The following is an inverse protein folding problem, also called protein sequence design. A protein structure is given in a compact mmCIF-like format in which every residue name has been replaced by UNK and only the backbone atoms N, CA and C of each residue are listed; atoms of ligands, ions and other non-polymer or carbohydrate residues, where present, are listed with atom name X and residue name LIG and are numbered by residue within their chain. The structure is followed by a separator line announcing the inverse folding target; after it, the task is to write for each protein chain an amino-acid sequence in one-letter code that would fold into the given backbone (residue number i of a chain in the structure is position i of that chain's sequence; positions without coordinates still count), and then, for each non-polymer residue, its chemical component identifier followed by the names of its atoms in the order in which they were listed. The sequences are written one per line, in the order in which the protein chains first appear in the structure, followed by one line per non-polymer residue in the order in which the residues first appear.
data_IF_507170982023
#
_entry.id   IF_507170982023
#
_cell.length_a   1.000
_cell.length_b   1.000
_cell.length_c   1.000
_cell.angle_alpha   90.00
_cell.angle_beta   90.00
_cell.angle_gamma   90.00
#
_symmetry.space_group_name_H-M   'P 1'
#
loop_
_entity.id
_entity.type
_entity.pdbx_description
1 polymer ?
#
# COMPACT_ATOMS: atom_id res chain seq x y z
N UNK A 1 0.57 -3.60 -9.18
CA UNK A 1 1.22 -2.42 -9.66
C UNK A 1 0.46 -2.03 -10.38
N UNK A 2 -0.22 -2.35 -11.79
CA UNK A 2 -1.38 -2.27 -12.69
C UNK A 2 -2.16 -1.31 -12.48
N UNK A 3 -2.75 -2.22 -10.96
CA UNK A 3 -4.29 -1.76 -11.45
C UNK A 3 -3.81 -0.32 -10.24
N UNK A 4 -2.94 -0.14 -8.91
CA UNK A 4 -2.89 1.14 -8.52
C UNK A 4 -2.40 2.43 -9.22
N UNK A 5 -1.54 2.50 -10.42
CA UNK A 5 -1.29 3.26 -11.23
C UNK A 5 -2.91 3.48 -12.33
N UNK A 6 -3.40 2.83 -12.45
CA UNK A 6 -5.10 3.19 -13.42
C UNK A 6 -5.94 3.70 -12.44
N UNK A 7 -5.58 3.54 -11.07
CA UNK A 7 -6.71 4.57 -9.96
C UNK A 7 -5.90 5.64 -9.96
N UNK A 8 -5.00 6.32 -9.81
CA UNK A 8 -3.93 7.33 -9.95
C UNK A 8 -4.53 7.95 -11.39
N UNK A 9 -4.19 7.66 -12.26
CA UNK A 9 -4.80 7.94 -13.43
C UNK A 9 -6.03 8.44 -13.48
N UNK A 10 -7.21 7.49 -12.87
CA UNK A 10 -8.33 8.24 -12.70
C UNK A 10 -8.93 9.24 -11.71
N UNK A 11 -7.61 9.71 -11.39
CA UNK A 11 -7.82 10.86 -10.45
C UNK A 11 -8.27 10.42 -8.55
N UNK A 12 -7.97 9.38 -8.20
CA UNK A 12 -8.02 8.22 -7.37
C UNK A 12 -6.99 9.06 -6.31
N UNK A 13 -7.15 9.66 -5.16
CA UNK A 13 -6.63 10.52 -3.91
C UNK A 13 -6.70 9.99 -2.72
N UNK A 14 -7.45 8.76 -2.59
CA UNK A 14 -7.96 8.05 -1.17
C UNK A 14 -7.05 7.27 -0.96
N UNK A 15 -5.99 6.72 0.56
CA UNK A 15 -5.23 6.03 0.55
C UNK A 15 -5.22 4.70 -0.09
N UNK A 16 -4.41 4.11 -0.47
CA UNK A 16 -3.82 3.00 -0.75
C UNK A 16 -2.99 1.92 -0.36
N UNK A 17 -3.53 1.03 0.17
CA UNK A 17 -2.71 -0.11 0.77
C UNK A 17 -2.56 -1.19 0.00
N UNK A 18 -1.42 -1.54 -0.31
CA UNK A 18 -1.01 -2.61 -1.07
C UNK A 18 -0.90 -4.06 0.37
N UNK A 19 -1.34 -4.76 0.09
CA UNK A 19 -1.16 -6.53 1.45
C UNK A 19 -1.12 -7.63 0.18
N UNK A 20 0.40 -8.27 0.87
CA UNK A 20 0.88 -9.32 0.12
C UNK A 20 0.79 -10.49 0.87
N UNK A 21 0.76 -11.66 0.64
CA UNK A 21 1.06 -12.79 1.37
C UNK A 21 2.11 -13.06 0.94
N UNK A 22 2.95 -12.65 0.32
CA UNK A 22 4.86 -13.51 0.23
C UNK A 22 5.57 -11.76 -0.32
N UNK A 23 6.63 -11.84 0.82
CA UNK A 23 7.18 -10.22 1.17
C UNK A 23 8.59 -10.25 0.34
N UNK A 24 8.85 -10.15 -1.12
CA UNK A 24 9.93 -10.09 -1.68
C UNK A 24 10.06 -8.86 -1.20
N UNK A 25 11.58 -7.99 -1.15
CA UNK A 25 11.88 -6.60 -0.87
C UNK A 25 11.72 -5.93 -1.94
N UNK A 26 11.67 -6.45 -3.44
CA UNK A 26 11.22 -6.05 -4.64
C UNK A 26 9.91 -5.46 -4.60
N UNK A 27 8.88 -6.24 -4.27
CA UNK A 27 7.41 -6.36 -4.16
C UNK A 27 6.79 -4.85 -3.33
N UNK A 28 7.94 -4.57 -2.79
CA UNK A 28 7.44 -3.23 -1.39
C UNK A 28 7.58 -2.54 -2.59
N UNK A 29 9.06 -2.22 -3.16
CA UNK A 29 9.32 -0.85 -3.95
C UNK A 29 8.12 -0.74 -5.39
N UNK A 30 8.48 -1.40 -5.69
CA UNK A 30 7.38 -1.48 -6.74
C UNK A 30 6.06 -1.19 -6.42
N UNK A 31 5.44 -1.34 -5.18
CA UNK A 31 3.90 -1.44 -4.75
C UNK A 31 4.05 0.41 -4.75
N UNK A 32 4.92 0.52 -3.84
CA UNK A 32 5.27 2.28 -3.47
C UNK A 32 5.61 3.28 -4.75
N UNK A 33 6.18 3.23 -5.72
CA UNK A 33 6.61 3.93 -7.42
C UNK A 33 5.39 3.64 -8.10
N UNK A 34 4.15 2.57 -7.67
CA UNK A 34 3.03 2.55 -8.72
C UNK A 34 1.97 3.31 -8.29
N UNK A 35 2.73 3.78 -7.12
CA UNK A 35 1.60 5.27 -6.62
C UNK A 35 0.76 4.40 -4.99
N UNK A 36 0.92 3.57 -4.58
CA UNK A 36 0.47 3.13 -3.08
C UNK A 36 0.66 3.43 -2.21
N UNK A 37 0.28 3.94 -0.95
CA UNK A 37 0.77 4.96 -0.07
C UNK A 37 1.19 3.65 1.01
N UNK A 38 1.02 2.53 1.36
CA UNK A 38 1.39 1.80 2.12
C UNK A 38 1.27 -0.09 1.82
N UNK A 39 2.59 -0.35 2.55
CA UNK A 39 2.54 -1.82 1.64
C UNK A 39 2.56 -2.79 3.18
N UNK A 40 1.97 -3.27 3.27
CA UNK A 40 1.73 -4.73 4.12
C UNK A 40 2.08 -6.10 4.02
N UNK A 41 3.09 -6.63 4.82
CA UNK A 41 2.99 -8.39 4.74
C UNK A 41 2.07 -9.28 5.62
N UNK A 42 1.70 -10.24 4.80
CA UNK A 42 1.00 -11.25 5.95
C UNK A 42 1.53 -12.10 6.50
N UNK A 43 1.35 -12.50 8.04
CA UNK A 43 0.26 -11.83 8.47
C UNK A 43 0.38 -10.46 9.17
N UNK A 44 -0.72 -9.85 9.28
CA UNK A 44 -1.03 -8.65 9.49
C UNK A 44 -0.73 -8.00 10.78
N UNK A 45 0.39 -7.25 11.14
CA UNK A 45 0.23 -7.21 12.55
C UNK A 45 -0.59 -5.87 13.03
N UNK A 46 -1.56 -6.15 13.55
CA UNK A 46 -2.60 -4.85 13.73
C UNK A 46 -2.12 -3.78 14.81
N UNK A 47 -1.54 -3.97 15.78
CA UNK A 47 -0.82 -2.41 16.31
C UNK A 47 0.13 -1.87 15.29
N UNK A 48 0.76 -2.67 14.20
CA UNK A 48 1.41 -1.77 13.29
C UNK A 48 0.63 -1.07 12.21
N UNK A 49 0.01 -1.78 11.58
CA UNK A 49 -1.51 -1.92 10.69
C UNK A 49 -1.95 -0.17 10.93
N UNK A 50 -2.16 0.10 12.25
CA UNK A 50 -3.36 1.07 12.81
C UNK A 50 -2.25 2.28 13.09
N UNK A 51 -1.07 1.80 13.50
CA UNK A 51 -0.12 3.23 13.47
C UNK A 51 0.44 3.62 12.21
N UNK A 52 0.53 2.53 11.34
CA UNK A 52 0.42 3.06 9.26
C UNK A 52 -0.66 3.51 9.09
N UNK A 53 -1.95 3.09 9.14
CA UNK A 53 -3.16 3.86 8.68
C UNK A 53 -3.45 5.11 9.16
N UNK A 54 -3.13 5.43 10.77
CA UNK A 54 -3.41 6.82 11.13
C UNK A 54 -2.31 7.64 10.43
N UNK A 55 -1.26 7.98 9.95
CA UNK A 55 -0.57 8.49 9.18
C UNK A 55 -1.13 9.13 7.35
N UNK A 56 -2.06 7.82 7.36
CA UNK A 56 -2.55 8.30 5.44
C UNK A 56 -3.89 8.66 5.98
N UNK A 57 -4.86 8.51 7.19
CA UNK A 57 -6.00 9.15 7.10
C UNK A 57 -6.13 10.29 7.89
N UNK A 58 -6.61 11.45 7.08
CA UNK A 58 -6.89 12.67 7.28
C UNK A 58 -8.38 12.88 8.11
#
# INVERSE_FOLDING_TARGET
YTAVAKLREMGVEIPIVAMTAFSLSDDREKCLQSGCDVYISKPINPANFIHQLSACIR
#
